data_IF_199138772432
#
_entry.id   IF_199138772432
#
_cell.length_a   1.000
_cell.length_b   1.000
_cell.length_c   1.000
_cell.angle_alpha   90.00
_cell.angle_beta   90.00
_cell.angle_gamma   90.00
#
_symmetry.space_group_name_H-M   'P 1'
#
loop_
_entity.id
_entity.type
_entity.pdbx_description
1 polymer ?
#
# COMPACT_ATOMS: atom_id res chain seq x y z
N UNK A 1 -4.05 12.45 -17.90
CA UNK A 1 -4.76 12.09 -19.08
C UNK A 1 -5.64 11.91 -17.38
N UNK A 2 -6.74 12.36 -17.29
CA UNK A 2 -7.54 12.11 -15.98
C UNK A 2 -8.04 10.66 -16.27
N UNK A 3 -9.21 10.04 -14.48
CA UNK A 3 -9.63 9.19 -14.64
C UNK A 3 -10.38 8.94 -15.67
N UNK A 4 -10.30 7.82 -16.27
CA UNK A 4 -10.84 7.16 -17.91
C UNK A 4 -12.25 7.13 -17.51
N UNK A 5 -12.97 6.47 -16.55
CA UNK A 5 -14.16 6.34 -15.66
C UNK A 5 -14.42 6.59 -14.04
N UNK A 6 -15.52 7.49 -14.17
CA UNK A 6 -16.00 7.45 -12.40
C UNK A 6 -15.62 6.60 -11.55
N UNK A 7 -15.01 6.77 -10.31
CA UNK A 7 -14.79 5.76 -9.17
C UNK A 7 -16.43 5.20 -8.90
N UNK A 8 -16.49 4.22 -8.81
CA UNK A 8 -17.79 3.49 -7.89
C UNK A 8 -17.50 3.07 -6.55
N UNK A 9 -17.50 4.27 -5.78
CA UNK A 9 -16.74 4.79 -4.66
C UNK A 9 -17.59 3.40 -3.59
N UNK A 10 -18.94 3.40 -3.48
CA UNK A 10 -18.92 2.31 -2.98
C UNK A 10 -18.24 0.60 -3.03
N UNK A 11 -18.25 0.63 -3.90
CA UNK A 11 -17.35 -0.96 -4.23
C UNK A 11 -15.26 -0.48 -4.64
N UNK A 12 -15.46 0.50 -4.15
CA UNK A 12 -13.48 0.76 -4.36
C UNK A 12 -13.08 0.59 -2.98
N UNK A 13 -12.11 -0.10 -2.51
CA UNK A 13 -11.17 0.62 -1.26
C UNK A 13 -9.70 1.08 -1.84
N UNK A 14 -9.22 2.31 -0.34
CA UNK A 14 -7.77 2.37 -0.65
C UNK A 14 -7.32 1.37 0.11
N UNK A 15 -5.86 0.85 -0.25
CA UNK A 15 -5.25 0.07 -0.04
C UNK A 15 -3.55 1.20 0.27
N UNK A 16 -3.33 1.09 1.64
CA UNK A 16 -1.98 2.08 1.80
C UNK A 16 -1.16 1.13 3.11
N UNK A 17 -0.05 0.59 1.68
CA UNK A 17 0.97 -0.61 1.86
C UNK A 17 1.97 0.01 2.27
N UNK A 18 2.05 -0.81 3.14
CA UNK A 18 3.66 -0.93 3.90
C UNK A 18 4.19 0.24 4.63
N UNK A 19 3.13 1.76 4.99
CA UNK A 19 3.27 2.95 5.38
C UNK A 19 4.12 2.95 7.01
N UNK A 20 4.77 2.31 7.46
CA UNK A 20 5.00 2.28 8.75
C UNK A 20 6.02 3.21 8.85
N UNK A 21 6.41 3.76 10.17
CA UNK A 21 7.06 5.25 10.08
C UNK A 21 9.02 4.44 10.17
N UNK A 22 9.53 3.29 10.65
CA UNK A 22 10.77 2.95 10.16
C UNK A 22 10.32 2.41 8.50
N UNK A 23 9.98 2.18 7.57
CA UNK A 23 9.73 1.68 6.38
C UNK A 23 9.78 2.65 5.53
N UNK A 24 8.54 4.19 5.83
CA UNK A 24 8.61 5.34 4.89
C UNK A 24 10.12 5.35 5.51
N UNK A 25 10.75 5.77 6.47
CA UNK A 25 12.34 6.79 6.25
C UNK A 25 13.14 6.09 5.97
N UNK A 26 12.77 4.64 5.12
CA UNK A 26 14.18 3.98 4.56
C UNK A 26 13.88 4.23 2.92
N UNK A 27 12.68 4.11 2.60
CA UNK A 27 12.39 4.30 0.89
C UNK A 27 11.82 5.58 0.56
N UNK A 28 11.16 6.36 1.32
CA UNK A 28 10.51 7.69 1.24
C UNK A 28 11.62 9.10 1.40
N UNK A 29 11.82 9.75 -0.14
CA UNK A 29 12.88 10.77 0.56
C UNK A 29 12.68 11.71 -0.70
N UNK A 30 12.62 13.28 -0.06
CA UNK A 30 12.38 13.47 1.54
C UNK A 30 10.77 12.58 1.73
N UNK A 31 10.74 11.99 2.99
CA UNK A 31 9.27 11.52 4.26
C UNK A 31 8.39 12.29 4.09
N UNK A 32 8.23 13.50 4.07
CA UNK A 32 7.36 14.58 4.62
C UNK A 32 6.46 14.85 3.37
N UNK A 33 7.21 14.98 2.13
CA UNK A 33 6.65 15.17 0.90
C UNK A 33 5.58 13.72 0.74
N UNK A 34 6.31 12.39 0.86
CA UNK A 34 5.45 11.41 0.66
C UNK A 34 4.10 11.35 1.50
N UNK A 35 4.29 11.43 2.83
CA UNK A 35 3.78 11.55 4.15
C UNK A 35 2.30 12.54 3.75
N UNK A 36 2.91 13.96 3.20
CA UNK A 36 1.83 15.19 3.31
C UNK A 36 1.32 14.53 2.19
N UNK A 37 1.49 14.29 0.98
CA UNK A 37 1.31 13.58 -0.14
C UNK A 37 -0.21 12.36 -0.10
N UNK A 38 0.78 11.32 0.76
CA UNK A 38 -0.28 9.86 1.16
C UNK A 38 -1.47 10.51 2.24
N UNK A 39 -1.48 11.51 3.06
CA UNK A 39 -2.46 12.11 3.89
C UNK A 39 -3.22 13.07 3.43
N UNK A 40 -3.09 13.27 2.19
CA UNK A 40 -4.09 14.31 1.00
C UNK A 40 -5.03 13.31 0.31
N UNK A 41 -4.78 11.91 -0.15
CA UNK A 41 -5.33 10.59 -0.41
C UNK A 41 -6.10 10.10 0.23
N UNK A 42 -5.39 10.32 1.79
CA UNK A 42 -6.69 9.63 2.70
C UNK A 42 -7.26 9.87 2.92
N UNK A 43 -7.42 11.38 3.58
CA UNK A 43 -8.28 12.65 3.65
C UNK A 43 -9.66 12.57 2.72
N UNK A 44 -9.00 12.19 1.35
CA UNK A 44 -10.17 12.28 0.48
C UNK A 44 -11.00 10.88 -0.07
N UNK A 45 -10.30 10.33 0.53
CA UNK A 45 -10.89 8.55 0.60
C UNK A 45 -11.48 8.66 1.40
N UNK A 46 -11.44 9.42 2.71
CA UNK A 46 -12.37 9.24 3.91
C UNK A 46 -13.85 9.81 4.07
N UNK A 47 -13.03 11.38 2.90
CA UNK A 47 -14.42 12.06 2.72
C UNK A 47 -15.53 11.79 2.08
N UNK A 48 -15.22 11.27 1.16
CA UNK A 48 -15.90 10.26 -0.01
C UNK A 48 -16.43 9.15 1.05
N UNK A 49 -16.28 8.38 2.15
CA UNK A 49 -16.58 7.38 2.72
C UNK A 49 -16.01 6.09 1.88
N UNK A 50 -15.12 6.19 1.07
CA UNK A 50 -14.33 5.22 0.42
C UNK A 50 -13.64 4.17 1.75
N UNK A 51 -13.72 2.41 1.90
CA UNK A 51 -13.07 2.06 3.04
C UNK A 51 -11.56 2.32 2.49
N UNK A 52 -11.05 2.43 3.86
CA UNK A 52 -9.43 2.10 4.20
C UNK A 52 -8.95 1.27 4.49
N UNK A 53 -7.88 0.26 3.87
CA UNK A 53 -7.43 -0.53 4.48
C UNK A 53 -5.42 -0.19 4.58
N UNK A 54 -5.37 0.06 5.88
CA UNK A 54 -4.09 0.27 5.62
C UNK A 54 -3.49 -1.49 6.15
N UNK A 55 -2.32 -1.87 5.27
CA UNK A 55 -1.43 -3.21 5.20
C UNK A 55 -0.43 -2.66 5.81
N UNK A 56 0.34 -3.34 7.11
CA UNK A 56 1.25 -3.41 7.54
C UNK A 56 1.99 -4.41 7.93
N UNK A 57 3.46 -4.72 7.75
CA UNK A 57 4.32 -5.85 7.97
C UNK A 57 4.81 -5.59 9.48
N UNK A 58 4.03 -7.55 9.81
CA UNK A 58 4.32 -7.50 11.42
C UNK A 58 4.61 -9.15 11.45
N UNK A 59 5.13 -9.44 12.04
CA UNK A 59 5.79 -10.95 12.54
C UNK A 59 5.78 -11.40 14.30
N UNK A 60 5.15 -12.56 14.61
CA UNK A 60 5.14 -12.94 15.85
C UNK A 60 6.78 -13.15 16.39
N UNK A 61 6.17 -12.88 17.82
CA UNK A 61 7.51 -13.34 18.66
C UNK A 61 8.36 -14.73 18.31
N UNK A 62 9.92 -14.53 17.94
CA UNK A 62 10.48 -15.77 17.20
C UNK A 62 10.24 -16.17 16.15
N UNK A 63 9.56 -15.03 15.01
CA UNK A 63 9.53 -15.38 13.57
C UNK A 63 9.24 -16.77 13.57
N UNK A 64 7.89 -17.23 13.60
CA UNK A 64 7.40 -18.79 13.40
C UNK A 64 7.47 -18.67 11.57
N UNK A 65 7.12 -17.13 11.21
CA UNK A 65 6.52 -17.50 10.13
C UNK A 65 7.49 -17.18 8.89
N UNK A 66 8.90 -16.82 9.41
CA UNK A 66 10.09 -16.70 8.31
C UNK A 66 10.92 -17.97 8.05
N UNK A 67 10.77 -18.43 6.96
CA UNK A 67 11.08 -19.31 6.36
C UNK A 67 12.87 -19.22 5.95
N UNK A 68 13.59 -20.10 6.12
CA UNK A 68 14.93 -19.87 5.58
C UNK A 68 14.99 -20.10 4.14
N UNK A 69 14.19 -20.49 3.57
CA UNK A 69 13.97 -20.91 1.84
C UNK A 69 13.81 -19.24 1.15
N UNK A 70 13.23 -18.46 1.90
CA UNK A 70 12.49 -17.36 1.16
C UNK A 70 13.75 -15.90 1.27
N UNK A 71 14.42 -15.89 0.84
CA UNK A 71 15.75 -14.66 0.40
C UNK A 71 15.41 -13.46 1.38
N UNK A 72 13.74 -12.60 0.83
CA UNK A 72 13.88 -11.44 1.87
C UNK A 72 13.43 -11.86 3.25
N UNK A 73 12.63 -12.59 3.47
CA UNK A 73 12.78 -13.01 5.10
C UNK A 73 13.19 -13.21 6.12
N UNK A 74 14.45 -14.42 5.50
CA UNK A 74 15.33 -14.81 5.72
C UNK A 74 16.26 -13.65 6.33
N UNK A 75 16.57 -12.87 5.87
CA UNK A 75 17.78 -11.43 6.05
C UNK A 75 16.76 -11.34 7.24
N UNK A 76 15.89 -10.70 7.35
CA UNK A 76 15.21 -10.41 8.60
C UNK A 76 15.37 -11.22 9.83
N UNK A 77 15.35 -12.21 9.66
CA UNK A 77 15.68 -13.34 11.07
C UNK A 77 17.30 -13.02 11.15
N UNK A 78 18.23 -12.88 10.50
CA UNK A 78 19.76 -12.98 10.52
C UNK A 78 19.99 -11.48 10.97
N UNK A 79 19.01 -10.55 11.22
CA UNK A 79 19.42 -9.43 11.32
C UNK A 79 18.70 -8.56 12.50
N UNK A 80 18.93 -8.14 13.74
CA UNK A 80 18.13 -8.03 14.72
C UNK A 80 17.52 -6.10 14.28
N UNK A 81 18.45 -5.30 13.93
CA UNK A 81 18.22 -3.94 13.70
C UNK A 81 17.26 -3.96 12.54
N UNK A 82 16.77 -4.79 11.69
CA UNK A 82 15.92 -4.98 10.45
C UNK A 82 14.21 -5.05 11.20
N UNK A 83 14.40 -6.21 12.11
CA UNK A 83 13.75 -6.96 13.42
C UNK A 83 12.88 -5.54 13.87
N UNK A 84 13.72 -4.49 14.68
CA UNK A 84 13.45 -3.39 14.80
C UNK A 84 12.26 -2.26 14.25
N UNK A 85 12.72 -2.31 12.84
CA UNK A 85 11.63 -1.79 11.94
C UNK A 85 10.14 -2.39 11.58
N UNK A 86 9.82 -3.49 12.29
CA UNK A 86 8.70 -3.74 12.69
C UNK A 86 7.58 -3.83 14.48
N UNK A 87 8.61 -3.01 15.17
CA UNK A 87 8.53 -2.98 16.38
C UNK A 87 7.58 -1.58 16.96
N UNK A 88 7.42 -1.66 18.24
CA UNK A 88 6.89 -0.30 18.88
C UNK A 88 6.77 0.65 18.06
N UNK A 89 6.74 1.93 17.94
CA UNK A 89 6.66 3.06 17.38
C UNK A 89 7.18 3.41 15.96
N UNK A 90 8.01 3.01 15.65
CA UNK A 90 8.72 2.40 14.44
C UNK A 90 8.10 1.16 13.32
N UNK A 91 7.46 0.60 14.09
CA UNK A 91 6.98 -0.47 13.52
C UNK A 91 5.13 0.16 13.16
N UNK A 92 5.21 1.24 13.99
CA UNK A 92 3.40 1.51 13.77
C UNK A 92 3.57 1.93 12.08
N UNK A 93 1.94 2.33 12.04
CA UNK A 93 1.61 3.30 10.62
C UNK A 93 2.20 4.63 11.38
N UNK A 94 2.62 5.04 9.85
CA UNK A 94 3.36 6.68 10.36
C UNK A 94 2.31 7.67 10.72
N UNK A 95 2.32 8.26 12.01
CA UNK A 95 1.27 9.49 12.37
C UNK A 95 1.07 10.28 11.67
N UNK A 96 1.55 11.10 10.84
CA UNK A 96 1.36 11.98 9.67
C UNK A 96 0.29 11.32 8.97
N UNK A 97 -0.36 9.78 8.22
CA UNK A 97 -1.26 9.52 7.78
C UNK A 97 -2.33 9.69 8.50
N UNK A 98 -2.33 9.76 10.02
CA UNK A 98 -3.96 9.92 9.79
C UNK A 98 -4.60 8.66 10.32
N UNK A 99 -4.01 7.54 10.34
CA UNK A 99 -4.72 6.44 10.69
C UNK A 99 -5.88 6.28 11.85
N UNK A 100 -6.63 5.80 11.97
CA UNK A 100 -7.81 6.20 13.23
C UNK A 100 -8.42 4.36 13.62
N UNK A 101 -8.83 4.33 15.35
CA UNK A 101 -9.40 2.76 15.24
C UNK A 101 -10.27 2.51 14.50
N UNK A 102 -11.11 3.24 13.94
CA UNK A 102 -11.88 2.85 13.40
C UNK A 102 -11.38 2.11 11.69
N UNK A 103 -10.29 2.17 11.54
CA UNK A 103 -9.61 1.70 10.20
C UNK A 103 -9.35 0.47 10.17
N UNK A 104 -9.64 0.08 9.04
CA UNK A 104 -9.39 -1.98 8.89
C UNK A 104 -8.12 -1.62 8.68
N UNK A 105 -6.95 -2.59 9.35
CA UNK A 105 -5.45 -2.89 9.31
C UNK A 105 -5.08 -4.68 9.09
N UNK A 106 -4.41 -4.92 8.20
CA UNK A 106 -4.70 -5.86 7.70
C UNK A 106 -2.52 -6.41 7.84
N UNK A 107 -2.93 -7.17 8.68
CA UNK A 107 -1.47 -7.67 9.24
C UNK A 107 -0.49 -8.87 7.93
N UNK A 108 0.38 -8.72 7.32
CA UNK A 108 1.04 -9.63 6.45
C UNK A 108 2.37 -9.98 6.57
N UNK A 109 3.00 -11.06 6.84
CA UNK A 109 3.89 -11.49 6.88
C UNK A 109 4.33 -11.88 4.94
N UNK A 110 4.59 -11.10 4.25
CA UNK A 110 5.11 -11.69 2.90
C UNK A 110 4.85 -10.08 2.24
N UNK A 111 5.43 -10.19 1.25
CA UNK A 111 5.30 -8.84 0.56
C UNK A 111 4.18 -8.59 -0.22
N UNK A 112 3.42 -9.21 -0.73
CA UNK A 112 1.54 -8.61 -1.32
C UNK A 112 1.10 -8.94 -0.11
N UNK A 113 -0.04 -8.06 -0.38
CA UNK A 113 -1.02 -7.92 0.59
C UNK A 113 -2.38 -9.10 1.16
N UNK A 114 -1.99 -9.70 -0.71
CA UNK A 114 -3.13 -10.85 -0.21
C UNK A 114 -2.43 -12.28 0.15
N UNK A 115 -1.18 -12.45 0.32
CA UNK A 115 -0.42 -13.24 0.73
C UNK A 115 -0.51 -13.67 2.50
N UNK A 116 -1.47 -14.89 2.06
CA UNK A 116 -1.31 -15.35 4.07
C UNK A 116 -1.93 -14.56 4.90
N UNK A 117 -2.93 -13.74 4.70
CA UNK A 117 -3.66 -12.49 5.01
C UNK A 117 -5.44 -12.83 5.02
N UNK A 118 -6.10 -11.69 5.70
CA UNK A 118 -7.55 -11.91 5.56
C UNK A 118 -8.01 -10.61 4.66
N UNK A 119 -7.08 -9.66 3.72
CA UNK A 119 -7.62 -8.92 3.00
C UNK A 119 -8.63 -9.32 1.78
N UNK A 120 -8.41 -10.34 1.31
CA UNK A 120 -9.29 -11.24 0.24
C UNK A 120 -10.79 -10.82 0.71
N UNK A 121 -10.73 -11.82 2.34
CA UNK A 121 -12.04 -12.08 3.08
C UNK A 121 -12.79 -10.65 3.51
N UNK A 122 -12.05 -9.51 3.66
CA UNK A 122 -12.30 -8.25 3.95
C UNK A 122 -13.24 -7.64 2.59
N UNK A 123 -12.75 -7.58 1.43
CA UNK A 123 -12.77 -6.64 0.23
C UNK A 123 -14.06 -7.84 -0.10
N UNK A 124 -13.91 -8.95 -0.42
CA UNK A 124 -15.11 -9.96 -0.62
C UNK A 124 -16.87 -9.47 0.44
N UNK A 125 -16.59 -9.66 1.37
CA UNK A 125 -17.50 -9.10 2.88
C UNK A 125 -18.00 -7.42 2.53
N UNK A 126 -17.13 -6.41 1.52
CA UNK A 126 -17.59 -5.33 1.45
C UNK A 126 -17.97 -5.17 0.23
N UNK A 127 -17.60 -6.16 -0.99
CA UNK A 127 -18.43 -6.26 -2.59
C UNK A 127 -17.46 -5.47 -3.10
N UNK A 128 -16.34 -4.94 -2.58
CA UNK A 128 -15.01 -4.12 -3.62
C UNK A 128 -14.51 -5.18 -4.54
N UNK A 129 -14.63 -4.53 -5.87
CA UNK A 129 -13.90 -4.89 -6.72
C UNK A 129 -13.23 -3.99 -7.63
N UNK A 130 -12.26 -3.23 -6.75
CA UNK A 130 -11.55 -2.13 -7.60
C UNK A 130 -10.70 -1.72 -6.19
N UNK A 131 -9.44 -1.08 -6.99
CA UNK A 131 -8.11 -1.08 -5.49
C UNK A 131 -7.65 0.43 -6.35
N UNK A 132 -7.28 1.32 -4.98
CA UNK A 132 -6.71 2.30 -5.09
C UNK A 132 -5.60 2.16 -4.52
N UNK A 133 -4.36 1.64 -4.86
CA UNK A 133 -2.79 1.16 -3.91
C UNK A 133 -2.03 2.94 -4.10
N UNK A 134 -1.21 2.76 -3.05
CA UNK A 134 -0.44 3.52 -2.78
C UNK A 134 0.65 3.02 -1.52
N UNK A 135 2.08 3.62 -1.49
CA UNK A 135 2.80 3.13 -0.43
C UNK A 135 4.48 2.77 -0.46
N UNK A 136 4.70 1.98 0.13
CA UNK A 136 6.51 1.28 -0.25
C UNK A 136 6.56 0.41 -0.17
N UNK A 137 7.68 -0.80 -0.29
CA UNK A 137 8.18 0.10 -1.61
C UNK A 137 7.16 -0.57 -2.92
N UNK A 138 7.73 0.38 -4.33
CA UNK A 138 7.07 0.33 -5.52
C UNK A 138 7.62 -0.95 -5.90
N UNK A 139 8.51 -1.32 -5.80
CA UNK A 139 9.32 -2.88 -6.53
C UNK A 139 8.77 -4.12 -5.51
N UNK A 140 8.28 -3.92 -4.25
CA UNK A 140 8.20 -5.06 -3.40
C UNK A 140 6.47 -4.86 -3.46
N UNK A 141 6.13 -4.24 -1.89
CA UNK A 141 4.65 -4.21 -1.80
C UNK A 141 3.77 -3.77 -2.81
N UNK A 142 3.62 -2.65 -3.44
CA UNK A 142 2.98 -2.21 -4.64
C UNK A 142 2.96 -3.64 -5.63
N UNK A 143 3.99 -3.45 -6.66
CA UNK A 143 3.75 -4.22 -7.54
C UNK A 143 3.61 -5.84 -7.47
N UNK A 144 3.72 -6.61 -6.00
CA UNK A 144 3.58 -7.57 -5.52
C UNK A 144 1.85 -7.58 -5.99
N UNK A 145 1.35 -6.56 -4.72
CA UNK A 145 -0.15 -6.59 -4.59
C UNK A 145 -0.93 -6.29 -5.75
N UNK A 146 -0.58 -5.34 -6.79
CA UNK A 146 -0.58 -5.19 -8.30
C UNK A 146 -1.14 -6.33 -9.17
N UNK A 147 -0.25 -7.26 -8.74
CA UNK A 147 -0.03 -8.34 -9.78
C UNK A 147 -1.09 -9.56 -9.08
N UNK A 148 -1.24 -9.65 -7.74
CA UNK A 148 -2.44 -10.28 -7.25
C UNK A 148 -3.90 -10.03 -7.91
N UNK A 149 -3.68 -8.65 -7.11
CA UNK A 149 -5.24 -7.68 -7.39
C UNK A 149 -5.64 -8.06 -8.87
N UNK A 150 -4.90 -8.02 -9.87
CA UNK A 150 -5.31 -8.14 -11.24
C UNK A 150 -5.32 -9.40 -11.52
N UNK A 151 -4.51 -10.99 -11.23
CA UNK A 151 -4.89 -12.01 -11.24
C UNK A 151 -6.42 -12.07 -10.66
N UNK A 152 -6.47 -11.59 -9.49
CA UNK A 152 -7.84 -11.83 -9.01
C UNK A 152 -8.82 -10.73 -9.75
N UNK A 153 -8.82 -10.36 -10.90
CA UNK A 153 -9.91 -9.46 -11.29
C UNK A 153 -9.94 -8.40 -10.82
N UNK A 154 -9.63 -7.42 -10.18
CA UNK A 154 -9.79 -6.69 -9.35
C UNK A 154 -9.78 -5.31 -10.77
N UNK A 155 -9.98 -4.23 -10.34
CA UNK A 155 -9.63 -2.88 -11.35
C UNK A 155 -8.89 -2.20 -10.43
N UNK A 156 -7.36 -2.10 -10.99
CA UNK A 156 -6.51 -1.46 -9.84
C UNK A 156 -6.12 0.03 -10.55
N UNK A 157 -6.15 1.02 -9.61
CA UNK A 157 -5.48 2.47 -9.55
C UNK A 157 -4.53 2.07 -9.01
N UNK A 158 -2.89 2.77 -9.31
CA UNK A 158 -2.30 3.19 -8.60
C UNK A 158 -1.77 4.43 -8.72
N UNK A 159 -1.80 5.27 -7.24
CA UNK A 159 -1.59 6.65 -7.38
C UNK A 159 0.33 6.74 -7.32
N UNK A 160 0.48 6.73 -8.40
CA UNK A 160 2.28 6.19 -8.87
C UNK A 160 3.29 7.60 -7.73
N UNK A 161 2.53 8.52 -7.88
CA UNK A 161 3.59 9.66 -7.01
C UNK A 161 3.38 9.50 -5.40
N UNK A 162 2.02 8.63 -5.23
CA UNK A 162 2.33 8.23 -3.62
C UNK A 162 2.87 6.71 -3.48
N UNK A 163 3.92 6.38 -4.52
CA UNK A 163 4.89 5.62 -4.09
C UNK A 163 5.83 5.94 -4.10
N UNK A 164 7.22 4.95 -3.47
CA UNK A 164 8.37 5.59 -3.47
C UNK A 164 8.98 3.61 -3.28
N UNK A 165 10.73 4.30 -3.93
CA UNK A 165 11.39 3.35 -3.30
C UNK A 165 12.78 3.65 -3.72
N UNK A 166 13.83 2.82 -3.01
CA UNK A 166 14.89 3.32 -2.94
C UNK A 166 15.75 2.95 -3.88
N UNK A 167 15.40 1.99 -5.20
CA UNK A 167 15.97 2.24 -6.65
C UNK A 167 14.94 3.83 -7.45
N UNK A 168 15.60 4.37 -7.41
CA UNK A 168 14.51 5.72 -8.54
C UNK A 168 14.16 5.23 -9.97
N UNK A 169 15.08 4.42 -10.52
CA UNK A 169 15.19 3.76 -11.98
C UNK A 169 14.42 2.93 -11.74
N UNK A 170 13.77 1.70 -11.23
CA UNK A 170 13.32 0.52 -11.14
C UNK A 170 11.81 1.52 -10.75
N UNK A 171 12.00 2.40 -9.89
CA UNK A 171 10.61 2.95 -9.64
C UNK A 171 9.62 3.81 -10.71
N UNK A 172 10.58 4.16 -11.43
CA UNK A 172 9.90 4.99 -13.26
C UNK A 172 10.07 4.32 -13.96
N UNK A 173 10.33 2.82 -13.60
CA UNK A 173 10.50 2.16 -15.26
C UNK A 173 9.13 1.25 -15.17
N UNK A 174 8.43 0.98 -13.54
CA UNK A 174 7.35 0.06 -13.06
C UNK A 174 6.45 1.01 -13.47
N UNK A 175 5.50 2.07 -12.92
CA UNK A 175 4.96 3.45 -12.79
C UNK A 175 5.00 3.62 -14.18
N UNK A 176 5.83 3.77 -14.67
CA UNK A 176 5.53 4.39 -16.42
C UNK A 176 5.48 3.31 -17.43
N UNK A 177 6.07 2.15 -17.35
CA UNK A 177 6.14 1.34 -18.17
C UNK A 177 5.38 0.03 -18.31
N UNK A 178 5.59 -0.27 -16.65
CA UNK A 178 4.88 -1.80 -16.24
C UNK A 178 3.27 -1.59 -15.25
N UNK A 179 3.44 -0.80 -14.53
CA UNK A 179 2.19 -0.96 -13.92
C UNK A 179 1.11 -0.17 -15.11
N UNK A 180 0.86 0.47 -16.18
CA UNK A 180 0.24 0.69 -17.03
C UNK A 180 -0.54 0.27 -18.26
N UNK A 181 0.15 -1.24 -17.95
CA UNK A 181 -0.34 -2.62 -18.51
C UNK A 181 -1.46 -3.64 -18.19
N UNK A 182 -1.38 -2.98 -16.72
CA UNK A 182 -2.39 -3.90 -15.85
C UNK A 182 -3.41 -2.75 -15.14
N UNK A 183 -3.15 -1.69 -14.66
CA UNK A 183 -3.91 -0.80 -13.84
C UNK A 183 -3.78 0.85 -14.32
N UNK A 184 -4.74 1.43 -13.94
CA UNK A 184 -4.53 2.79 -14.44
C UNK A 184 -3.71 3.66 -13.50
N UNK A 185 -2.61 4.18 -14.01
CA UNK A 185 -1.66 4.99 -12.86
C UNK A 185 -2.02 6.45 -12.76
N UNK A 186 -2.27 6.97 -12.07
CA UNK A 186 -3.12 8.23 -11.46
C UNK A 186 -2.22 9.17 -10.48
N UNK A 187 -1.86 10.69 -10.47
CA UNK A 187 -1.30 11.18 -9.73
C UNK A 187 -2.38 11.54 -8.26
N UNK A 188 -1.63 11.39 -6.76
CA UNK A 188 -2.66 12.18 -5.93
C UNK A 188 -3.67 13.18 -5.87
N UNK A 189 -2.95 13.98 -6.83
CA UNK A 189 -4.01 15.55 -7.08
C UNK A 189 -5.21 14.58 -8.24
N UNK A 190 -4.88 13.83 -9.16
CA UNK A 190 -6.27 13.73 -10.24
C UNK A 190 -6.73 12.56 -9.10
N UNK A 191 -6.56 11.95 -8.14
CA UNK A 191 -7.48 11.00 -7.03
C UNK A 191 -7.78 11.74 -6.28
N UNK A 192 -7.58 13.30 -6.12
CA UNK A 192 -8.50 14.00 -4.92
C UNK A 192 -9.79 14.53 -5.82
N UNK A 193 -9.32 15.17 -6.78
CA UNK A 193 -10.67 15.35 -7.69
C UNK A 193 -11.24 14.68 -7.66
N UNK A 194 -11.42 13.30 -8.45
CA UNK A 194 -11.85 12.81 -8.87
C UNK A 194 -12.97 12.21 -7.62
N UNK A 195 -12.55 11.88 -6.33
CA UNK A 195 -13.34 11.81 -5.28
C UNK A 195 -14.61 12.91 -4.69
N UNK A 196 -13.76 14.20 -5.24
CA UNK A 196 -14.48 15.11 -4.45
C UNK A 196 -15.96 15.48 -5.54
N UNK A 197 -15.49 14.85 -6.28
CA UNK A 197 -16.92 15.27 -7.35
C UNK A 197 -18.33 14.43 -7.43
N UNK A 198 -18.37 13.63 -6.20
CA UNK A 198 -19.17 12.77 -6.00
C UNK A 198 -19.71 13.13 -4.57
#
# INVERSE_FOLDING_TARGET
>A
MGISRSLDIPHTALLVLDCQAGIVSIYAKPPEEFVSRGASVIRAARTAAMPIIFVQVGFRPGLPEVSERNKLVAALKANPQHQRLFQGDIGAIHPGLGATPDDIVVTKHRVSAFTGTDLAMVLGAKQIHTLVLFGVSTSGAVLSTLLDAFDADYRVYVVGDGCADTDQELHDALVRRMFPARAEVITASEFVEAVSTH
#
